data_IF_291086606006
#
_entry.id   IF_291086606006
#
_cell.length_a   1.000
_cell.length_b   1.000
_cell.length_c   1.000
_cell.angle_alpha   90.00
_cell.angle_beta   90.00
_cell.angle_gamma   90.00
#
_symmetry.space_group_name_H-M   'P 1'
#
loop_
_entity.id
_entity.type
_entity.pdbx_description
1 polymer ?
#
# COMPACT_ATOMS: atom_id res chain seq x y z
N UNK A 1 -3.10 -9.73 -7.89
CA UNK A 1 -2.47 -8.83 -9.23
C UNK A 1 -2.12 -7.42 -8.52
N UNK A 2 -0.56 -6.90 -8.45
CA UNK A 2 -0.63 -5.48 -8.08
C UNK A 2 -0.84 -4.72 -8.83
N UNK A 3 -1.66 -3.78 -9.37
CA UNK A 3 -2.01 -2.66 -10.56
C UNK A 3 -1.69 -1.19 -9.77
N UNK A 4 -0.73 -0.93 -9.05
CA UNK A 4 0.39 -0.05 -8.51
C UNK A 4 0.69 0.28 -10.08
N UNK A 5 1.64 -0.81 -10.53
CA UNK A 5 2.54 0.26 -11.72
C UNK A 5 1.76 0.77 -13.29
N UNK A 6 0.09 0.38 -13.34
CA UNK A 6 -0.29 1.20 -13.98
C UNK A 6 -1.37 2.14 -14.30
N UNK A 7 -1.16 2.71 -15.18
CA UNK A 7 -1.48 4.65 -15.09
C UNK A 7 -2.97 4.58 -16.29
N UNK A 8 -3.33 3.57 -16.80
CA UNK A 8 -4.53 3.81 -17.75
C UNK A 8 -5.64 2.37 -17.55
N UNK A 9 -6.57 2.33 -18.56
CA UNK A 9 -7.13 0.93 -18.59
C UNK A 9 -6.36 -0.15 -19.28
N UNK A 10 -6.00 0.69 -20.31
CA UNK A 10 -5.08 -0.18 -21.56
C UNK A 10 -4.31 -1.31 -20.26
N UNK A 11 -3.36 -0.17 -19.38
CA UNK A 11 -2.16 -0.93 -19.04
C UNK A 11 -3.06 -2.01 -17.78
N UNK A 12 -4.10 -1.53 -17.36
CA UNK A 12 -4.90 -2.18 -16.37
C UNK A 12 -5.43 -3.87 -17.10
N UNK A 13 -5.77 -3.49 -18.40
CA UNK A 13 -6.51 -5.00 -19.16
C UNK A 13 -5.52 -5.46 -19.30
N UNK A 14 -4.45 -5.04 -19.56
CA UNK A 14 -3.29 -5.78 -19.99
C UNK A 14 -2.57 -6.99 -19.33
N UNK A 15 -2.16 -6.11 -18.06
CA UNK A 15 -2.07 -6.75 -16.62
C UNK A 15 -2.96 -8.17 -16.18
N UNK A 16 -4.39 -7.91 -16.38
CA UNK A 16 -5.64 -8.17 -15.95
C UNK A 16 -5.48 -9.79 -16.56
N UNK A 17 -5.48 -9.46 -18.18
CA UNK A 17 -5.59 -10.45 -19.11
C UNK A 17 -4.59 -11.37 -18.82
N UNK A 18 -3.11 -10.95 -19.08
CA UNK A 18 -1.97 -11.62 -18.33
C UNK A 18 -1.73 -12.92 -17.41
N UNK A 19 -2.28 -12.36 -16.11
CA UNK A 19 -2.67 -12.72 -15.12
C UNK A 19 -3.67 -13.82 -15.26
N UNK A 20 -4.61 -13.61 -15.93
CA UNK A 20 -5.84 -14.44 -15.88
C UNK A 20 -5.29 -15.21 -17.24
N UNK A 21 -4.53 -15.56 -17.70
CA UNK A 21 -4.16 -16.54 -18.67
C UNK A 21 -2.72 -16.98 -18.87
N UNK A 22 -1.95 -15.92 -17.75
CA UNK A 22 -0.23 -16.69 -17.51
C UNK A 22 -0.81 -17.99 -16.58
N UNK A 23 -1.61 -17.51 -15.78
CA UNK A 23 -1.50 -18.67 -14.37
C UNK A 23 -2.56 -19.91 -15.36
N UNK A 24 -2.36 -20.03 -16.71
CA UNK A 24 -3.33 -21.27 -17.02
C UNK A 24 -2.12 -22.17 -17.90
N UNK A 25 -1.26 -21.24 -18.14
CA UNK A 25 0.40 -22.48 -18.25
C UNK A 25 0.32 -23.35 -17.70
N UNK A 26 -0.10 -23.48 -16.50
CA UNK A 26 0.20 -24.63 -15.46
C UNK A 26 -1.39 -25.35 -16.07
N UNK A 27 -1.83 -25.08 -16.98
CA UNK A 27 -3.34 -26.09 -17.74
C UNK A 27 -3.29 -26.57 -18.94
N UNK A 28 -3.02 -28.26 -19.52
CA UNK A 28 -2.48 -28.51 -20.49
C UNK A 28 -3.34 -28.05 -21.66
N UNK A 29 -2.45 -28.19 -22.58
CA UNK A 29 -3.10 -27.89 -23.98
C UNK A 29 -4.42 -27.36 -24.23
N UNK A 30 -5.04 -28.11 -23.86
CA UNK A 30 -6.94 -27.74 -23.95
C UNK A 30 -7.04 -26.43 -23.56
N UNK A 31 -6.48 -26.06 -22.25
CA UNK A 31 -7.13 -24.99 -21.77
C UNK A 31 -6.33 -23.29 -22.21
N UNK A 32 -5.69 -23.71 -23.01
CA UNK A 32 -4.86 -23.02 -23.80
C UNK A 32 -5.25 -22.35 -24.75
N UNK A 33 -5.59 -23.67 -25.40
CA UNK A 33 -6.46 -23.11 -26.97
C UNK A 33 -7.64 -22.42 -26.99
N UNK A 34 -8.71 -22.67 -25.46
CA UNK A 34 -9.65 -21.90 -25.21
C UNK A 34 -9.39 -20.84 -25.00
N UNK A 35 -8.58 -20.63 -24.33
CA UNK A 35 -8.19 -19.31 -23.79
C UNK A 35 -7.96 -18.23 -25.22
N UNK A 36 -7.03 -18.84 -26.28
CA UNK A 36 -6.82 -18.22 -27.30
C UNK A 36 -8.18 -17.98 -28.45
N UNK A 37 -9.18 -19.21 -28.74
CA UNK A 37 -10.70 -19.08 -28.58
C UNK A 37 -11.00 -17.86 -28.45
N UNK A 38 -10.99 -17.55 -26.51
CA UNK A 38 -11.80 -16.86 -26.19
C UNK A 38 -11.00 -14.84 -26.24
N UNK A 39 -10.24 -14.81 -26.52
CA UNK A 39 -8.96 -14.02 -26.69
C UNK A 39 -9.28 -13.46 -28.32
N UNK A 40 -10.13 -12.89 -28.91
CA UNK A 40 -9.68 -12.95 -30.64
C UNK A 40 -9.84 -11.09 -30.58
N UNK A 41 -9.71 -10.27 -29.43
CA UNK A 41 -9.12 -9.54 -29.94
C UNK A 41 -7.44 -9.12 -29.05
N UNK A 42 -6.97 -10.17 -28.55
CA UNK A 42 -5.40 -10.10 -28.74
C UNK A 42 -4.53 -11.06 -29.93
N UNK A 43 -3.45 -10.62 -30.05
CA UNK A 43 -1.89 -11.15 -30.75
C UNK A 43 -1.07 -11.85 -30.00
N UNK A 44 -1.33 -13.17 -30.52
CA UNK A 44 0.30 -14.37 -30.53
C UNK A 44 1.06 -13.87 -30.64
N UNK A 45 2.11 -13.87 -30.40
CA UNK A 45 3.33 -13.55 -30.92
C UNK A 45 3.96 -14.98 -30.69
N UNK A 46 5.05 -15.37 -31.55
CA UNK A 46 5.48 -16.02 -30.83
C UNK A 46 6.95 -15.52 -31.42
N UNK A 47 8.06 -15.65 -30.62
CA UNK A 47 9.51 -15.25 -30.30
C UNK A 47 10.45 -16.42 -30.17
N UNK A 48 11.63 -16.33 -30.36
CA UNK A 48 12.23 -17.41 -30.19
C UNK A 48 13.02 -17.07 -28.43
N UNK A 49 13.02 -17.66 -27.46
CA UNK A 49 14.04 -17.33 -26.37
C UNK A 49 15.21 -17.06 -26.46
N UNK A 50 15.69 -15.74 -25.56
CA UNK A 50 17.14 -15.61 -26.53
C UNK A 50 18.34 -16.47 -26.08
N UNK A 51 17.93 -17.34 -24.84
CA UNK A 51 18.89 -18.06 -24.33
C UNK A 51 19.22 -19.46 -25.02
N UNK A 52 17.67 -20.28 -25.43
CA UNK A 52 17.57 -21.53 -25.73
C UNK A 52 16.61 -21.85 -26.76
N UNK A 53 16.69 -20.70 -27.37
CA UNK A 53 15.99 -20.87 -28.98
C UNK A 53 15.02 -21.44 -29.33
N UNK A 54 14.05 -22.03 -28.39
CA UNK A 54 12.84 -22.38 -27.74
C UNK A 54 11.64 -21.44 -28.37
N UNK A 55 10.59 -21.48 -29.00
CA UNK A 55 10.00 -20.88 -29.38
C UNK A 55 8.84 -20.44 -28.34
N UNK A 56 8.82 -19.27 -27.93
CA UNK A 56 8.03 -18.75 -26.79
C UNK A 56 6.34 -17.77 -27.34
N UNK A 57 5.48 -18.76 -27.20
CA UNK A 57 4.01 -17.59 -27.72
C UNK A 57 3.30 -17.21 -26.08
N UNK A 58 3.66 -15.72 -27.05
CA UNK A 58 2.74 -14.64 -25.29
C UNK A 58 2.01 -13.82 -26.36
N UNK A 59 0.73 -13.75 -25.88
CA UNK A 59 -0.45 -12.75 -26.00
C UNK A 59 -0.12 -11.59 -26.01
N UNK A 60 -0.26 -10.37 -26.81
CA UNK A 60 0.04 -9.24 -27.35
C UNK A 60 -1.61 -8.12 -27.26
N UNK A 61 -1.20 -7.97 -26.09
CA UNK A 61 -2.96 -6.89 -25.96
C UNK A 61 -2.73 -5.78 -26.86
N UNK A 62 -3.76 -5.38 -27.55
CA UNK A 62 -3.69 -4.40 -28.76
C UNK A 62 -4.34 -2.76 -28.02
N UNK A 63 -3.89 -1.39 -27.71
CA UNK A 63 -4.62 -0.56 -27.22
C UNK A 63 -5.72 -0.33 -28.09
N UNK A 64 -6.27 -0.20 -29.08
CA UNK A 64 -7.53 0.15 -29.94
C UNK A 64 -8.32 -1.32 -29.44
N UNK A 65 -7.94 -2.32 -29.00
CA UNK A 65 -8.90 -3.40 -28.11
C UNK A 65 -9.67 -3.21 -26.69
N UNK A 66 -9.11 -2.56 -26.44
CA UNK A 66 -9.06 -2.70 -24.54
C UNK A 66 -10.32 -3.07 -24.12
N UNK A 67 -11.76 -2.32 -24.36
CA UNK A 67 -12.71 -2.37 -24.01
C UNK A 67 -13.10 -4.04 -24.53
N UNK A 68 -12.68 -4.57 -25.85
CA UNK A 68 -13.41 -5.79 -26.33
C UNK A 68 -12.31 -6.42 -25.48
N UNK A 69 -11.33 -6.22 -25.34
CA UNK A 69 -10.71 -7.10 -24.46
C UNK A 69 -10.79 -7.84 -22.82
N UNK A 70 -11.34 -6.44 -22.23
CA UNK A 70 -11.56 -6.72 -21.31
C UNK A 70 -13.28 -7.45 -20.92
N UNK A 71 -13.87 -7.16 -22.00
CA UNK A 71 -15.34 -8.02 -22.32
C UNK A 71 -14.90 -9.54 -22.54
N UNK A 72 -13.90 -9.86 -22.82
CA UNK A 72 -13.58 -11.18 -23.40
C UNK A 72 -12.69 -12.04 -21.73
N UNK A 73 -12.14 -10.88 -21.38
CA UNK A 73 -11.51 -11.46 -20.43
C UNK A 73 -12.64 -11.84 -19.02
N UNK A 74 -13.85 -10.95 -18.55
CA UNK A 74 -14.77 -11.18 -17.77
C UNK A 74 -15.75 -12.48 -18.81
N UNK A 75 -16.11 -12.36 -19.49
CA UNK A 75 -16.59 -13.36 -20.19
C UNK A 75 -16.03 -15.15 -20.25
N UNK A 76 -14.58 -14.62 -19.91
CA UNK A 76 -14.01 -16.10 -20.16
C UNK A 76 -14.02 -16.35 -18.69
N UNK A 77 -13.69 -15.57 -17.95
CA UNK A 77 -14.17 -15.86 -16.43
C UNK A 77 -15.22 -16.52 -16.04
N UNK A 78 -16.10 -15.44 -16.18
CA UNK A 78 -17.59 -16.11 -16.35
C UNK A 78 -18.17 -17.50 -16.80
N UNK A 79 -17.47 -18.01 -17.60
CA UNK A 79 -17.84 -19.73 -18.53
C UNK A 79 -16.87 -20.31 -17.92
N UNK A 80 -15.98 -20.13 -17.02
CA UNK A 80 -15.38 -21.11 -16.56
C UNK A 80 -16.13 -22.22 -15.39
N UNK A 81 -15.96 -23.35 -15.88
CA UNK A 81 -16.74 -24.37 -14.60
C UNK A 81 -16.13 -23.96 -13.33
N UNK A 82 -15.14 -23.49 -13.14
CA UNK A 82 -14.45 -23.42 -11.72
C UNK A 82 -15.03 -22.02 -11.01
N UNK A 83 -15.04 -22.02 -9.47
CA UNK A 83 -14.93 -20.78 -8.95
C UNK A 83 -13.41 -20.23 -8.80
N UNK A 84 -13.50 -18.64 -8.88
CA UNK A 84 -12.08 -18.27 -9.28
C UNK A 84 -12.19 -17.07 -7.94
N UNK A 85 -10.63 -17.06 -7.90
CA UNK A 85 -10.21 -16.12 -7.01
C UNK A 85 -9.47 -14.73 -7.11
N UNK A 86 -9.86 -13.71 -7.61
CA UNK A 86 -8.83 -12.88 -7.73
C UNK A 86 -8.60 -11.55 -7.14
N UNK A 87 -7.45 -11.71 -5.99
CA UNK A 87 -7.03 -10.54 -5.61
C UNK A 87 -6.51 -9.13 -6.55
N UNK A 88 -7.01 -8.40 -6.15
CA UNK A 88 -6.55 -6.98 -6.72
C UNK A 88 -5.65 -6.17 -5.79
N UNK A 89 -4.55 -6.01 -5.61
CA UNK A 89 -3.96 -5.27 -4.94
C UNK A 89 -3.78 -3.78 -5.75
N UNK A 90 -3.84 -2.72 -4.56
CA UNK A 90 -3.81 -1.06 -4.84
C UNK A 90 -4.66 -0.79 -5.72
N UNK A 91 -6.63 -1.38 -5.04
CA UNK A 91 -7.25 -1.25 -5.92
C UNK A 91 -7.57 0.44 -6.29
N UNK A 92 -7.59 1.46 -5.39
CA UNK A 92 -7.69 2.73 -5.84
C UNK A 92 -6.77 3.27 -6.83
N UNK A 93 -6.13 2.76 -7.40
CA UNK A 93 -5.24 2.91 -8.47
C UNK A 93 -5.84 3.26 -9.73
N UNK A 94 -7.25 2.89 -9.56
CA UNK A 94 -7.86 3.00 -11.25
C UNK A 94 -8.67 4.44 -10.97
N UNK A 95 -8.88 4.92 -9.64
CA UNK A 95 -9.73 5.83 -9.69
C UNK A 95 -8.92 7.54 -10.37
N UNK A 96 -7.05 7.08 -10.31
CA UNK A 96 -5.96 7.87 -10.52
C UNK A 96 -5.49 7.93 -12.11
N UNK A 97 -6.20 6.88 -13.00
CA UNK A 97 -6.23 7.05 -14.64
C UNK A 97 -6.73 8.30 -15.60
N UNK A 98 -6.23 8.52 -16.30
CA UNK A 98 -6.61 9.34 -16.75
C UNK A 98 -8.04 9.00 -17.56
N UNK A 99 -8.13 7.56 -17.99
CA UNK A 99 -9.15 7.27 -18.53
C UNK A 99 -10.67 7.42 -17.84
N UNK A 100 -12.20 7.96 -18.54
CA UNK A 100 -13.06 8.14 -17.82
C UNK A 100 -14.01 7.31 -17.81
N UNK A 101 -14.60 7.02 -16.27
CA UNK A 101 -15.29 6.39 -15.58
C UNK A 101 -15.05 4.72 -15.99
N UNK A 102 -14.07 4.34 -15.02
CA UNK A 102 -12.96 3.14 -15.34
C UNK A 102 -13.38 2.41 -14.11
N UNK A 103 -14.35 3.01 -13.17
CA UNK A 103 -14.66 2.04 -11.71
C UNK A 103 -15.99 1.39 -12.62
N UNK A 104 -17.11 2.86 -13.03
CA UNK A 104 -18.62 2.04 -13.69
C UNK A 104 -18.26 1.48 -14.30
N UNK A 105 -17.39 0.78 -15.64
CA UNK A 105 -16.60 0.12 -16.24
C UNK A 105 -16.92 -1.36 -15.47
N UNK A 106 -15.78 -1.44 -14.50
CA UNK A 106 -14.97 -2.74 -13.86
C UNK A 106 -16.51 -3.24 -13.10
N UNK A 107 -17.15 -2.27 -12.22
CA UNK A 107 -18.11 -2.81 -11.55
C UNK A 107 -19.52 -3.68 -12.41
N UNK A 108 -19.52 -2.96 -13.32
CA UNK A 108 -19.93 -3.21 -14.26
C UNK A 108 -20.27 -4.94 -15.04
N UNK A 109 -18.79 -5.11 -15.02
CA UNK A 109 -18.71 -6.36 -15.29
C UNK A 109 -18.69 -7.50 -14.25
N UNK A 110 -17.80 -6.77 -12.84
CA UNK A 110 -17.52 -7.84 -11.47
C UNK A 110 -18.70 -8.32 -11.42
N UNK A 111 -20.33 -7.62 -11.84
CA UNK A 111 -21.41 -7.59 -10.95
C UNK A 111 -21.82 -9.56 -11.71
N UNK A 112 -21.39 -9.50 -12.79
CA UNK A 112 -22.25 -10.66 -13.80
C UNK A 112 -21.08 -11.66 -13.94
N UNK A 113 -20.23 -12.04 -13.22
CA UNK A 113 -19.25 -13.04 -12.64
C UNK A 113 -19.69 -13.65 -11.54
N UNK A 114 -20.55 -14.64 -11.12
CA UNK A 114 -20.96 -15.02 -10.00
C UNK A 114 -20.36 -16.25 -9.44
N UNK A 115 -19.17 -16.87 -10.36
CA UNK A 115 -18.29 -17.76 -10.13
C UNK A 115 -17.10 -17.31 -9.55
N UNK A 116 -16.40 -15.77 -9.37
CA UNK A 116 -15.69 -15.29 -9.28
C UNK A 116 -16.26 -14.15 -8.16
N UNK A 117 -14.93 -14.55 -7.16
CA UNK A 117 -15.00 -13.78 -5.89
C UNK A 117 -13.61 -12.78 -6.35
N UNK A 118 -13.48 -11.07 -6.19
CA UNK A 118 -12.80 -10.73 -6.07
C UNK A 118 -12.35 -10.19 -4.51
N UNK A 119 -11.04 -10.09 -4.08
CA UNK A 119 -10.61 -9.38 -3.13
C UNK A 119 -10.04 -8.28 -3.35
N UNK A 120 -10.15 -7.02 -2.87
CA UNK A 120 -9.88 -5.38 -2.95
C UNK A 120 -9.05 -5.21 -1.99
N UNK A 121 -7.77 -4.65 -2.13
CA UNK A 121 -6.73 -4.56 -1.00
C UNK A 121 -5.60 -3.19 -1.91
N UNK A 122 -5.83 -2.29 -0.87
CA UNK A 122 -5.22 -0.92 -0.99
C UNK A 122 -4.58 -0.03 0.03
N UNK A 123 -3.58 0.64 -0.20
CA UNK A 123 -3.11 1.70 1.26
C UNK A 123 -3.40 2.50 1.02
N UNK A 124 -4.13 3.37 0.43
CA UNK A 124 -4.82 4.84 0.58
C UNK A 124 -6.02 4.32 1.36
N UNK A 125 -5.95 4.26 2.89
CA UNK A 125 -7.84 4.16 3.54
C UNK A 125 -8.56 5.11 3.06
N UNK A 126 -8.11 6.30 2.62
CA UNK A 126 -9.36 7.23 2.82
C UNK A 126 -9.87 6.66 1.23
N UNK A 127 -9.27 6.60 0.03
CA UNK A 127 -9.97 6.47 -1.23
C UNK A 127 -10.33 5.16 -1.31
N UNK A 128 -10.05 4.10 -0.80
CA UNK A 128 -10.45 2.81 -0.85
C UNK A 128 -11.65 3.11 0.41
N UNK A 129 -11.88 3.47 1.47
CA UNK A 129 -13.14 3.91 2.08
C UNK A 129 -14.72 4.52 1.51
N UNK A 130 -13.93 5.50 0.42
CA UNK A 130 -14.79 6.50 -0.22
C UNK A 130 -15.33 5.82 -1.45
N UNK A 131 -14.27 4.78 -2.43
CA UNK A 131 -14.78 4.47 -3.09
C UNK A 131 -16.08 2.63 -3.07
N UNK A 132 -16.15 2.75 -1.87
CA UNK A 132 -17.09 1.74 -1.61
C UNK A 132 -18.04 2.04 -0.63
N UNK A 133 -17.69 3.06 0.52
CA UNK A 133 -18.34 3.65 1.37
C UNK A 133 -19.28 5.05 0.45
N UNK A 134 -19.36 5.06 -0.34
CA UNK A 134 -19.83 6.73 -0.66
C UNK A 134 -21.11 6.40 -1.43
N UNK A 135 -22.23 6.91 -1.93
CA UNK A 135 -23.26 6.28 -2.80
C UNK A 135 -22.95 7.03 -3.91
N UNK A 136 -21.83 8.20 -3.94
CA UNK A 136 -21.81 9.17 -5.36
C UNK A 136 -20.62 8.16 -5.90
N UNK A 137 -20.24 6.88 -5.87
CA UNK A 137 -19.03 6.32 -6.17
C UNK A 137 -20.17 4.92 -7.08
N UNK A 138 -19.55 4.16 -7.99
CA UNK A 138 -20.37 2.96 -8.64
C UNK A 138 -20.02 1.92 -7.80
N UNK A 139 -18.72 1.34 -7.02
CA UNK A 139 -18.67 0.47 -5.71
C UNK A 139 -19.60 0.64 -4.36
N UNK A 140 -20.39 1.51 -4.36
CA UNK A 140 -20.90 1.92 -2.92
C UNK A 140 -21.98 0.12 -2.81
N UNK A 141 -21.64 0.15 -1.69
CA UNK A 141 -22.10 -1.63 -1.36
C UNK A 141 -22.04 -2.60 -2.03
N UNK A 142 -20.78 -2.53 -2.71
CA UNK A 142 -20.48 -3.91 -3.63
C UNK A 142 -19.67 -5.01 -3.18
N UNK A 143 -19.03 -4.72 -1.86
CA UNK A 143 -18.11 -5.58 -0.73
C UNK A 143 -18.35 -5.42 0.76
N UNK A 144 -17.55 -6.51 0.94
CA UNK A 144 -17.80 -6.58 2.53
C UNK A 144 -16.36 -5.89 3.09
N UNK A 145 -16.05 -4.83 3.98
CA UNK A 145 -15.41 -4.58 3.98
C UNK A 145 -14.34 -4.81 5.33
N UNK A 146 -13.02 -4.97 5.60
CA UNK A 146 -12.42 -5.94 6.04
C UNK A 146 -10.98 -5.09 6.52
N UNK A 147 -11.25 -4.20 7.94
CA UNK A 147 -10.48 -3.29 8.07
C UNK A 147 -9.20 -4.15 8.41
N UNK A 148 -7.95 -4.47 8.26
CA UNK A 148 -6.72 -4.55 8.77
C UNK A 148 -5.91 -3.84 9.85
N UNK A 149 -6.05 -3.85 11.04
CA UNK A 149 -5.41 -2.94 12.14
C UNK A 149 -4.10 -3.91 12.78
N UNK A 150 -3.57 -3.09 13.35
CA UNK A 150 -2.09 -3.58 13.81
C UNK A 150 -1.88 -5.01 14.44
N UNK A 151 -0.74 -6.20 14.33
CA UNK A 151 -0.90 -6.88 14.81
C UNK A 151 -0.88 -7.33 16.72
N UNK A 152 -1.97 -7.37 16.88
CA UNK A 152 -1.84 -7.22 18.84
C UNK A 152 -0.72 -7.83 19.43
N UNK A 153 -0.70 -6.43 20.27
CA UNK A 153 0.28 -7.07 21.09
C UNK A 153 1.40 -7.97 21.56
N UNK A 154 -0.16 -8.95 22.12
CA UNK A 154 0.58 -10.03 21.94
C UNK A 154 0.96 -11.28 21.35
N UNK A 155 0.39 -11.63 20.13
CA UNK A 155 0.41 -12.27 18.73
C UNK A 155 1.93 -12.23 18.74
N UNK A 156 2.53 -10.67 18.68
CA UNK A 156 3.67 -10.29 18.56
C UNK A 156 4.48 -10.14 19.27
N UNK A 157 4.47 -10.16 20.76
CA UNK A 157 5.22 -10.55 21.58
C UNK A 157 6.01 -12.13 21.19
N UNK A 158 4.68 -13.43 21.56
CA UNK A 158 5.06 -14.50 21.19
C UNK A 158 5.72 -14.55 19.67
N UNK A 159 5.53 -13.73 18.63
CA UNK A 159 6.40 -14.08 17.21
C UNK A 159 7.62 -13.49 17.49
N UNK A 160 7.66 -12.33 18.29
CA UNK A 160 9.39 -11.82 18.75
C UNK A 160 10.23 -12.58 19.54
N UNK A 161 9.64 -12.80 20.87
CA UNK A 161 10.40 -13.64 21.45
C UNK A 161 10.75 -14.97 21.09
N UNK A 162 10.00 -15.64 20.32
CA UNK A 162 10.15 -16.98 19.78
C UNK A 162 11.39 -17.11 18.81
N UNK A 163 11.78 -15.71 18.05
CA UNK A 163 13.18 -15.14 17.35
C UNK A 163 14.19 -14.98 18.05
N UNK A 164 14.09 -14.31 19.40
CA UNK A 164 14.72 -13.97 20.55
C UNK A 164 15.41 -15.19 21.10
N UNK A 165 14.43 -16.30 21.36
CA UNK A 165 14.83 -17.44 22.21
C UNK A 165 15.76 -18.03 20.93
N UNK A 166 15.46 -18.56 20.23
CA UNK A 166 16.18 -19.56 19.12
C UNK A 166 17.63 -18.56 18.98
N UNK A 167 17.73 -17.26 19.15
CA UNK A 167 19.38 -16.65 19.33
C UNK A 167 20.02 -16.83 20.52
N UNK A 168 19.16 -16.97 21.63
CA UNK A 168 19.66 -17.47 23.21
C UNK A 168 19.67 -15.69 23.65
N UNK A 169 18.80 -15.00 23.37
CA UNK A 169 18.75 -13.74 23.60
C UNK A 169 17.41 -12.96 24.57
N UNK A 170 17.73 -12.95 25.69
CA UNK A 170 16.43 -12.46 27.01
C UNK A 170 15.58 -11.13 26.19
N UNK A 171 14.35 -11.51 26.12
CA UNK A 171 13.33 -10.16 25.69
C UNK A 171 12.43 -10.19 26.50
N UNK A 172 12.45 -8.95 27.76
CA UNK A 172 11.42 -8.70 28.33
C UNK A 172 10.32 -8.24 27.99
N UNK A 173 9.65 -8.73 28.72
CA UNK A 173 7.92 -7.93 28.05
C UNK A 173 7.70 -6.78 28.62
N UNK A 174 8.07 -6.16 29.19
CA UNK A 174 7.69 -4.62 29.28
C UNK A 174 8.51 -3.63 28.50
N UNK A 175 10.14 -4.33 28.30
CA UNK A 175 10.89 -3.83 26.94
C UNK A 175 10.03 -3.94 25.44
N UNK A 176 9.44 -4.88 24.93
CA UNK A 176 8.78 -5.26 24.27
C UNK A 176 7.16 -4.34 24.39
N UNK A 177 6.86 -4.29 25.24
CA UNK A 177 5.73 -3.36 25.71
C UNK A 177 5.94 -2.12 25.59
N UNK A 178 6.74 -1.31 25.94
CA UNK A 178 7.02 0.41 25.80
C UNK A 178 7.55 0.53 24.04
N UNK A 179 8.62 -0.90 23.42
CA UNK A 179 8.69 -0.59 22.21
C UNK A 179 6.94 -0.86 20.86
N UNK A 180 6.28 -1.56 21.51
CA UNK A 180 5.30 -1.69 20.63
C UNK A 180 4.07 -0.40 21.05
N UNK A 181 3.94 0.14 22.31
CA UNK A 181 3.55 1.65 22.13
C UNK A 181 4.06 2.43 21.34
N UNK A 182 5.43 2.40 21.56
CA UNK A 182 6.16 3.55 21.18
C UNK A 182 6.14 3.42 19.14
N UNK A 183 5.33 2.59 18.62
CA UNK A 183 5.65 2.05 17.47
C UNK A 183 4.26 1.70 16.81
N UNK A 184 3.24 1.85 17.93
CA UNK A 184 1.59 1.46 18.16
C UNK A 184 1.67 0.76 16.87
N UNK A 185 2.61 -0.43 17.17
CA UNK A 185 2.43 -2.22 16.32
C UNK A 185 2.49 -1.88 14.91
N UNK A 186 2.69 -1.12 14.81
CA UNK A 186 2.78 -0.78 13.09
C UNK A 186 4.69 -1.53 12.60
N UNK A 187 3.97 -2.69 11.40
CA UNK A 187 4.97 -3.77 11.15
C UNK A 187 5.95 -3.44 10.84
N UNK A 188 6.04 -2.84 9.51
CA UNK A 188 7.81 -2.51 9.34
C UNK A 188 8.32 -1.64 10.37
N UNK A 189 7.72 -0.75 11.23
CA UNK A 189 9.22 -0.11 12.27
C UNK A 189 9.39 -1.23 13.35
N UNK A 190 8.46 -1.85 13.45
CA UNK A 190 8.59 -2.93 14.89
C UNK A 190 9.69 -4.08 14.09
N UNK A 191 9.32 -4.33 13.32
CA UNK A 191 10.49 -5.33 12.08
C UNK A 191 12.23 -4.78 12.14
N UNK A 192 11.38 -3.39 11.68
CA UNK A 192 13.34 -2.72 11.18
C UNK A 192 13.98 -2.90 12.87
N UNK A 193 13.43 -2.44 14.13
CA UNK A 193 14.31 -2.54 15.10
C UNK A 193 14.17 -4.20 15.47
N UNK A 194 13.13 -4.88 15.62
CA UNK A 194 13.73 -6.33 16.04
C UNK A 194 14.66 -7.26 15.37
N UNK A 195 14.66 -7.03 13.77
CA UNK A 195 16.04 -7.34 12.92
C UNK A 195 16.98 -6.57 13.44
N UNK A 196 17.02 -5.59 13.99
CA UNK A 196 18.46 -4.82 14.00
C UNK A 196 18.90 -5.58 15.71
N UNK A 197 18.02 -5.72 16.61
CA UNK A 197 18.26 -6.36 18.03
C UNK A 197 18.58 -7.54 17.91
N UNK A 198 18.12 -8.52 17.09
CA UNK A 198 18.67 -9.69 16.31
C UNK A 198 20.47 -10.21 16.05
N UNK A 199 20.31 -9.22 15.38
CA UNK A 199 21.84 -9.22 14.56
C UNK A 199 22.59 -8.63 15.65
N UNK A 200 21.99 -7.66 16.61
CA UNK A 200 22.85 -7.34 18.29
C UNK A 200 23.52 -8.39 18.91
N UNK A 201 22.66 -9.57 19.10
CA UNK A 201 22.59 -10.52 19.96
C UNK A 201 23.20 -9.76 21.15
N UNK A 202 22.69 -9.16 21.80
CA UNK A 202 22.51 -8.66 23.49
C UNK A 202 22.54 -9.89 23.93
N UNK A 203 22.89 -10.19 25.53
CA UNK A 203 22.50 -11.54 26.45
C UNK A 203 20.57 -11.02 26.39
N UNK A 204 20.45 -9.79 27.11
CA UNK A 204 19.23 -9.43 27.50
C UNK A 204 19.07 -7.57 26.36
N UNK A 205 17.78 -8.01 25.67
CA UNK A 205 17.17 -6.53 25.09
C UNK A 205 17.23 -5.45 26.56
N UNK A 206 17.56 -4.29 26.41
CA UNK A 206 17.15 -3.51 27.27
C UNK A 206 16.75 -1.93 26.25
N UNK A 207 16.30 -1.04 27.35
CA UNK A 207 15.94 0.58 26.67
C UNK A 207 16.76 1.13 25.92
N UNK A 208 18.30 1.12 26.09
CA UNK A 208 19.16 1.20 25.40
C UNK A 208 19.21 0.70 24.10
N UNK A 209 19.12 -0.48 24.09
CA UNK A 209 19.48 -1.25 22.60
C UNK A 209 18.37 -1.03 21.76
N UNK A 210 16.93 -0.77 22.30
CA UNK A 210 16.22 0.04 21.62
C UNK A 210 16.55 1.21 21.04
N UNK A 211 16.81 1.97 22.11
CA UNK A 211 17.31 3.40 21.73
C UNK A 211 18.14 3.74 20.56
N UNK A 212 19.42 2.67 20.88
CA UNK A 212 20.70 2.68 20.16
C UNK A 212 20.18 2.17 18.13
N UNK A 213 19.12 0.89 18.25
CA UNK A 213 18.77 0.67 17.11
C UNK A 213 18.12 1.62 16.51
N UNK A 214 17.32 2.46 16.97
CA UNK A 214 16.48 4.06 16.48
C UNK A 214 17.62 4.66 15.96
N UNK A 215 17.99 5.11 16.51
CA UNK A 215 19.33 6.22 16.40
C UNK A 215 20.08 5.68 15.25
N UNK A 216 20.26 4.52 15.17
CA UNK A 216 20.98 3.99 13.71
C UNK A 216 20.21 3.80 12.83
N UNK A 217 18.45 3.60 12.63
CA UNK A 217 17.77 3.68 11.88
C UNK A 217 17.61 5.00 11.02
N UNK A 218 17.63 6.50 12.09
CA UNK A 218 17.34 7.16 11.90
C UNK A 218 18.38 7.93 11.15
N UNK A 219 19.97 7.24 11.51
CA UNK A 219 21.39 8.36 11.24
C UNK A 219 21.16 7.25 9.75
N UNK A 220 20.76 6.24 9.42
CA UNK A 220 21.05 5.20 8.02
C UNK A 220 20.28 6.55 7.19
N UNK A 221 19.15 6.50 7.31
CA UNK A 221 18.17 7.70 6.60
C UNK A 221 18.22 8.96 6.38
N UNK A 222 19.34 9.50 7.12
CA UNK A 222 19.41 11.27 7.52
C UNK A 222 19.31 11.70 5.68
N UNK A 223 20.07 11.29 4.48
CA UNK A 223 20.37 11.78 3.63
C UNK A 223 18.70 11.85 3.19
N UNK A 224 18.05 10.85 3.17
CA UNK A 224 16.74 10.79 2.43
C UNK A 224 16.00 11.68 3.26
N UNK A 225 15.44 11.75 4.53
CA UNK A 225 15.30 12.59 5.54
C UNK A 225 15.31 14.19 5.00
N UNK A 226 16.75 14.52 4.77
CA UNK A 226 17.10 16.13 4.47
C UNK A 226 16.91 15.82 3.23
N UNK A 227 16.76 15.47 2.15
CA UNK A 227 16.15 15.72 1.07
C UNK A 227 14.90 15.51 1.00
N UNK A 228 13.83 14.94 2.05
CA UNK A 228 12.67 15.46 1.87
C UNK A 228 12.32 16.62 2.59
N UNK A 229 13.00 17.27 3.44
CA UNK A 229 12.52 17.97 4.13
C UNK A 229 13.06 18.94 3.28
N UNK A 230 14.41 19.20 2.53
CA UNK A 230 14.42 20.07 1.52
C UNK A 230 13.76 20.49 0.30
N UNK A 231 12.95 19.28 0.17
CA UNK A 231 11.68 19.54 -1.47
C UNK A 231 10.49 19.71 -0.76
N UNK A 232 10.62 20.29 0.77
CA UNK A 232 9.19 21.24 1.17
C UNK A 232 9.58 22.65 1.04
N UNK A 233 9.34 23.65 1.37
CA UNK A 233 9.22 25.31 1.52
C UNK A 233 8.99 25.18 3.07
N UNK A 234 9.59 26.41 3.29
CA UNK A 234 9.88 26.50 4.78
C UNK A 234 8.27 26.53 5.76
N UNK A 235 7.46 27.11 5.32
CA UNK A 235 6.50 26.70 5.83
C UNK A 235 5.48 25.67 5.99
N UNK A 236 5.79 24.85 4.91
CA UNK A 236 5.69 23.42 4.99
C UNK A 236 5.88 22.75 5.89
N UNK A 237 6.97 22.83 5.97
CA UNK A 237 8.49 22.36 7.27
C UNK A 237 8.12 22.64 8.38
N UNK A 238 8.19 24.01 8.64
CA UNK A 238 7.50 24.40 9.81
C UNK A 238 6.12 24.06 10.54
N UNK A 239 5.31 23.76 9.71
CA UNK A 239 3.73 22.98 10.06
C UNK A 239 4.29 21.70 10.25
N UNK A 240 5.31 20.77 9.84
CA UNK A 240 5.51 19.66 9.28
C UNK A 240 6.01 19.34 10.71
N UNK A 241 7.44 20.27 11.22
CA UNK A 241 7.97 19.92 12.28
C UNK A 241 7.17 20.01 13.73
N UNK A 242 6.12 21.00 14.02
CA UNK A 242 5.17 21.47 14.48
C UNK A 242 4.09 20.14 14.93
N UNK A 243 3.64 19.51 14.24
CA UNK A 243 2.76 18.53 13.80
C UNK A 243 4.18 17.21 14.77
N UNK A 244 4.82 17.24 14.43
CA UNK A 244 5.75 16.60 14.86
C UNK A 244 6.17 16.34 16.39
N UNK A 245 6.35 17.31 16.37
CA UNK A 245 6.39 17.70 18.30
C UNK A 245 5.08 17.60 18.96
N UNK A 246 4.15 17.90 18.60
CA UNK A 246 2.81 17.40 19.37
C UNK A 246 2.48 15.90 19.12
N UNK A 247 3.05 15.31 18.24
CA UNK A 247 2.37 13.49 18.04
C UNK A 247 1.02 13.69 17.67
N UNK A 248 0.40 14.42 18.13
CA UNK A 248 -0.81 14.37 16.87
C UNK A 248 -1.73 16.18 17.53
N UNK A 249 -2.24 16.43 16.36
CA UNK A 249 -2.99 18.10 16.30
C UNK A 249 -4.57 17.26 16.09
N UNK A 250 -5.15 17.68 16.83
CA UNK A 250 -6.74 17.15 16.86
C UNK A 250 -7.53 18.86 15.97
N UNK A 251 -6.88 20.15 16.00
CA UNK A 251 -7.16 21.23 15.17
C UNK A 251 -5.88 22.07 15.34
N UNK A 252 -5.90 21.84 13.28
CA UNK A 252 -4.62 22.82 12.97
C UNK A 252 -4.43 24.38 13.28
N UNK A 253 -5.98 25.00 13.02
CA UNK A 253 -6.17 26.42 13.10
C UNK A 253 -6.09 26.43 14.91
N UNK A 254 -6.12 26.03 15.52
CA UNK A 254 -6.00 26.29 17.11
C UNK A 254 -5.33 27.34 17.11
N UNK A 255 -5.77 28.73 17.47
CA UNK A 255 -4.92 29.34 18.35
C UNK A 255 -3.70 29.15 19.01
N UNK A 256 -3.94 28.29 19.87
CA UNK A 256 -2.63 28.12 21.16
C UNK A 256 -1.71 27.24 20.29
N UNK A 257 -1.68 26.38 19.44
CA UNK A 257 -1.12 25.71 18.30
C UNK A 257 -0.58 26.62 17.41
N UNK A 258 -1.33 27.44 16.59
CA UNK A 258 -0.63 28.57 16.11
C UNK A 258 0.21 29.39 16.66
N UNK A 259 -0.05 29.86 17.65
CA UNK A 259 0.80 31.03 19.03
C UNK A 259 1.72 29.88 19.13
N UNK A 260 1.97 28.99 19.80
CA UNK A 260 2.80 27.99 20.46
C UNK A 260 3.96 27.58 19.21
N UNK A 261 3.55 27.58 17.63
CA UNK A 261 4.78 27.38 17.26
C UNK A 261 4.93 28.80 16.15
N UNK A 262 4.44 29.74 16.10
CA UNK A 262 4.55 30.47 15.77
C UNK A 262 4.02 30.73 13.59
N UNK A 263 3.08 29.94 13.79
CA UNK A 263 3.09 29.46 12.71
C UNK A 263 1.94 30.49 11.40
N UNK A 264 2.13 30.42 10.46
CA UNK A 264 1.59 31.66 9.32
C UNK A 264 0.33 31.64 9.92
N UNK A 265 -0.64 33.02 8.99
CA UNK A 265 -1.87 32.24 9.30
C UNK A 265 -2.84 31.30 8.81
N UNK A 266 -3.76 31.26 9.04
CA UNK A 266 -4.60 30.17 9.29
C UNK A 266 -4.63 29.57 7.41
N UNK A 267 -4.75 30.57 6.58
CA UNK A 267 -5.25 30.69 5.04
C UNK A 267 -3.69 29.62 4.52
N UNK A 268 -2.28 30.27 5.38
CA UNK A 268 -1.34 29.50 5.14
C UNK A 268 -0.97 28.34 5.16
N UNK A 269 -1.34 28.23 6.69
CA UNK A 269 -1.86 26.71 7.18
C UNK A 269 -2.19 25.72 6.56
N UNK A 270 -3.48 26.04 6.05
CA UNK A 270 -4.01 24.92 5.62
C UNK A 270 -3.43 24.44 3.68
N UNK A 271 -2.89 25.60 3.38
CA UNK A 271 -2.61 25.34 2.38
C UNK A 271 -1.42 25.14 2.50
N UNK A 272 -0.59 24.59 2.78
CA UNK A 272 0.56 23.36 3.38
C UNK A 272 0.32 22.36 3.83
N UNK A 273 -1.20 22.22 4.90
CA UNK A 273 -1.60 21.24 5.05
C UNK A 273 -1.93 20.29 3.91
N UNK A 274 -2.45 21.04 3.05
CA UNK A 274 -2.99 20.31 1.79
C UNK A 274 -1.97 19.52 0.92
N UNK A 275 -1.14 20.54 1.03
CA UNK A 275 0.19 19.44 0.14
C UNK A 275 1.09 18.94 0.69
N UNK A 276 0.81 18.55 2.66
CA UNK A 276 1.56 17.57 3.41
C UNK A 276 0.44 16.31 3.26
N UNK A 277 -0.56 16.69 3.24
CA UNK A 277 -1.63 15.33 2.79
C UNK A 277 -1.64 14.88 2.02
N UNK A 278 -1.43 15.37 0.41
CA UNK A 278 -1.20 15.24 -1.12
C UNK A 278 -0.03 14.05 -1.12
N UNK A 279 0.73 14.86 -0.41
CA UNK A 279 2.41 14.26 -0.59
C UNK A 279 2.50 13.15 0.62
N UNK A 280 1.62 13.20 1.53
CA UNK A 280 1.44 11.77 2.62
C UNK A 280 2.64 11.81 3.94
N UNK A 281 3.05 13.29 3.68
CA UNK A 281 4.03 13.67 5.16
C UNK A 281 2.84 13.81 6.28
N UNK A 282 1.69 14.10 6.39
CA UNK A 282 1.15 13.61 7.35
C UNK A 282 -0.57 13.27 6.83
N UNK A 283 -0.68 12.63 7.54
CA UNK A 283 -2.14 11.86 7.93
C UNK A 283 -2.88 12.22 8.44
N UNK A 284 -4.46 12.57 8.29
CA UNK A 284 -5.67 12.78 9.06
C UNK A 284 -6.23 11.46 9.41
N UNK A 285 -6.38 11.24 10.88
CA UNK A 285 -6.80 10.17 11.42
C UNK A 285 -7.91 10.67 12.33
N UNK A 286 -8.46 10.10 13.30
CA UNK A 286 -9.95 10.42 13.83
C UNK A 286 -9.34 11.72 15.29
N UNK A 287 -8.14 11.12 15.48
CA UNK A 287 -7.50 11.68 16.91
C UNK A 287 -6.68 13.05 16.34
N UNK A 288 -6.69 13.70 14.85
CA UNK A 288 -5.88 14.51 14.29
C UNK A 288 -5.47 14.55 13.48
N UNK A 289 -4.19 15.40 12.88
CA UNK A 289 -3.19 15.27 12.19
C UNK A 289 -1.72 14.66 12.92
N UNK A 290 -1.40 13.44 12.21
CA UNK A 290 0.05 13.08 12.43
C UNK A 290 0.96 13.12 11.32
N UNK A 291 2.36 13.22 11.58
CA UNK A 291 3.07 12.66 10.47
C UNK A 291 3.39 11.39 10.14
N UNK A 292 3.44 10.73 9.29
CA UNK A 292 3.42 9.41 8.38
C UNK A 292 4.00 8.72 8.93
N UNK A 293 5.63 9.38 8.71
CA UNK A 293 6.40 8.16 8.74
C UNK A 293 7.08 8.53 10.10
N UNK A 294 7.24 7.16 10.97
CA UNK A 294 7.06 7.27 12.63
C UNK A 294 9.20 7.55 12.89
N UNK A 295 9.65 7.32 11.94
CA UNK A 295 11.08 7.66 12.13
C UNK A 295 11.56 8.56 11.76
N UNK A 296 10.84 9.55 10.79
CA UNK A 296 11.24 10.95 10.12
C UNK A 296 10.31 11.80 11.50
N UNK A 297 9.57 11.28 12.08
CA UNK A 297 9.11 12.22 13.22
C UNK A 297 9.56 12.53 13.97
N UNK A 298 10.75 11.07 14.61
CA UNK A 298 11.58 11.11 15.75
C UNK A 298 12.61 12.05 14.93
N UNK A 299 13.05 11.64 13.53
CA UNK A 299 14.53 12.74 13.24
C UNK A 299 13.81 14.15 13.16
N UNK A 300 12.63 14.78 12.48
CA UNK A 300 12.13 16.00 13.13
C UNK A 300 11.86 16.62 14.41
N UNK A 301 11.95 15.38 15.23
CA UNK A 301 12.18 15.81 16.74
C UNK A 301 13.81 16.77 17.45
N UNK A 302 14.98 15.91 16.59
CA UNK A 302 15.96 16.03 16.89
C UNK A 302 16.43 14.56 17.87
N UNK A 303 15.70 14.01 17.79
CA UNK A 303 16.04 12.38 18.76
C UNK A 303 17.06 11.94 17.41
#
# INVERSE_FOLDING_TARGET
MDIFPTRSLEQFTALFGKTVLGTLDSLGKKALNTAIQAFKSCKVVVSADPITGSPQSALEFLPQQTKNTLDEIFSYLKNSDKECFIAIDEFQQIAEYDDENVEALLRSKIQFCPNVHFIFSGSKHHLMSEMFSSVEHPFYRSTEIVNLHAITEEAYYEFANHWMKIAGIKFPREIFSALYQRLEGHTWYMQSILNRLYEMRPEEISQKHINDCILRIINSETDSYQRLFSSLTANQNHLLTAIAQEGTVANINASAFIGKYKLKAASSVNRALEHLLDKEFVMDTPKGYVVYDKFFTLWLKGL
#
